data_IF_692649480559
#
_entry.id   IF_692649480559
#
_cell.length_a   1.000
_cell.length_b   1.000
_cell.length_c   1.000
_cell.angle_alpha   90.00
_cell.angle_beta   90.00
_cell.angle_gamma   90.00
#
_symmetry.space_group_name_H-M   'P 1'
#
loop_
_entity.id
_entity.type
_entity.pdbx_description
1 polymer ?
#
# COMPACT_ATOMS: atom_id res chain seq x y z
N UNK A 1 -0.07 10.68 33.08
CA UNK A 1 0.63 9.88 32.50
C UNK A 1 0.33 10.47 31.34
N UNK A 2 1.52 10.51 29.94
CA UNK A 2 1.73 10.86 29.11
C UNK A 2 1.72 9.77 27.86
N UNK A 3 1.65 9.36 27.08
CA UNK A 3 1.62 8.77 25.78
C UNK A 3 2.27 8.94 24.50
N UNK A 4 3.31 8.65 23.89
CA UNK A 4 3.70 8.96 22.55
C UNK A 4 3.80 8.16 21.92
N UNK A 5 3.36 8.59 20.38
CA UNK A 5 2.58 7.62 19.49
C UNK A 5 3.32 8.18 18.06
N UNK A 6 4.64 7.46 17.54
CA UNK A 6 5.12 7.78 15.82
C UNK A 6 6.11 6.79 15.82
N UNK A 7 6.29 7.01 14.36
CA UNK A 7 7.43 6.24 13.45
C UNK A 7 9.18 6.49 14.21
N UNK A 8 9.49 5.13 14.15
CA UNK A 8 11.12 5.09 14.47
C UNK A 8 12.08 6.34 14.71
N UNK A 9 11.97 6.72 13.24
CA UNK A 9 12.77 7.98 12.66
C UNK A 9 12.29 8.90 13.70
N UNK A 10 11.02 9.37 14.05
CA UNK A 10 11.02 10.42 14.78
C UNK A 10 11.27 10.27 16.19
N UNK A 11 11.68 8.70 16.74
CA UNK A 11 11.57 8.71 18.17
C UNK A 11 13.50 8.78 18.46
N UNK A 12 13.81 8.58 17.54
CA UNK A 12 15.22 8.47 16.98
C UNK A 12 15.86 10.21 17.11
N UNK A 13 15.09 11.01 15.79
CA UNK A 13 15.53 12.08 16.49
C UNK A 13 14.83 13.03 17.76
N UNK A 14 14.10 12.48 18.20
CA UNK A 14 13.80 13.17 19.65
C UNK A 14 14.90 12.63 21.14
N UNK A 15 15.10 11.55 20.69
CA UNK A 15 16.19 11.17 21.51
C UNK A 15 17.84 11.55 21.40
N UNK A 16 18.12 12.03 20.07
CA UNK A 16 19.12 12.83 19.27
C UNK A 16 19.06 14.28 19.64
N UNK A 17 17.85 14.76 20.09
CA UNK A 17 17.97 16.03 20.02
C UNK A 17 17.05 16.61 21.65
N UNK A 18 16.87 15.98 21.75
CA UNK A 18 16.27 16.11 23.56
C UNK A 18 16.73 15.48 24.35
N UNK A 19 17.71 16.14 25.11
CA UNK A 19 18.49 15.30 26.66
C UNK A 19 17.19 14.82 27.57
N UNK A 20 16.28 15.58 27.70
CA UNK A 20 15.42 15.47 28.52
C UNK A 20 14.19 14.29 28.13
N UNK A 21 14.15 13.97 27.35
CA UNK A 21 12.81 12.46 26.33
C UNK A 21 13.74 11.99 27.05
N UNK A 22 14.93 11.23 27.24
CA UNK A 22 15.32 9.78 28.05
C UNK A 22 14.97 10.20 29.07
N UNK A 23 14.82 10.89 29.75
CA UNK A 23 14.29 11.21 31.31
C UNK A 23 12.94 10.90 31.32
N UNK A 24 12.08 11.39 30.54
CA UNK A 24 10.49 11.74 30.72
C UNK A 24 9.85 10.57 30.13
N UNK A 25 10.99 10.18 28.96
CA UNK A 25 10.26 8.68 28.36
C UNK A 25 10.87 7.52 28.66
N UNK A 26 10.93 6.56 29.51
CA UNK A 26 11.21 5.30 30.20
C UNK A 26 10.72 4.12 29.47
N UNK A 27 10.06 4.20 28.80
CA UNK A 27 9.45 2.76 28.45
C UNK A 27 9.07 2.96 26.46
N UNK A 28 9.87 2.37 26.26
CA UNK A 28 9.77 2.01 24.53
C UNK A 28 8.89 0.76 24.21
N UNK A 29 7.77 1.12 23.55
CA UNK A 29 6.56 -0.20 22.92
C UNK A 29 6.81 0.17 21.16
N UNK A 30 7.72 -0.99 20.75
CA UNK A 30 7.62 -1.05 19.21
C UNK A 30 6.61 -2.22 19.04
N UNK A 31 6.08 -2.15 17.55
CA UNK A 31 5.09 -2.78 16.71
C UNK A 31 5.83 -3.27 15.82
N UNK A 32 6.36 -4.12 15.68
CA UNK A 32 5.94 -4.74 13.81
C UNK A 32 5.02 -4.25 12.98
N UNK A 33 5.93 -3.77 11.52
CA UNK A 33 5.06 -3.64 10.80
C UNK A 33 4.49 -4.78 9.23
N UNK A 34 4.99 -6.29 10.09
CA UNK A 34 4.55 -7.33 9.25
C UNK A 34 4.30 -8.44 10.54
N UNK A 35 4.02 -9.43 10.08
CA UNK A 35 3.87 -10.95 10.40
C UNK A 35 4.18 -11.78 9.34
N UNK A 36 4.07 -13.10 9.99
CA UNK A 36 4.55 -14.25 9.24
C UNK A 36 3.00 -14.71 8.20
N UNK A 37 2.90 -15.43 7.23
CA UNK A 37 1.83 -16.00 6.86
C UNK A 37 1.68 -17.13 6.91
N UNK A 38 0.73 -17.43 8.07
CA UNK A 38 0.89 -18.66 9.30
C UNK A 38 -0.87 -18.91 8.84
N UNK A 39 -1.23 -19.96 8.70
CA UNK A 39 -2.52 -20.03 8.75
C UNK A 39 -3.14 -18.90 10.07
N UNK A 40 -2.61 -19.33 11.50
CA UNK A 40 -2.94 -18.40 12.72
C UNK A 40 -3.26 -16.96 12.35
N UNK A 41 -1.95 -16.77 11.54
CA UNK A 41 -2.08 -14.84 10.97
C UNK A 41 -3.06 -14.54 10.13
N UNK A 42 -3.66 -15.57 9.18
CA UNK A 42 -4.64 -15.07 8.48
C UNK A 42 -6.41 -15.35 8.86
N UNK A 43 -6.26 -16.35 9.85
CA UNK A 43 -7.53 -16.29 10.78
C UNK A 43 -7.42 -15.21 11.58
N UNK A 44 -6.35 -14.54 12.10
CA UNK A 44 -6.63 -13.02 12.92
C UNK A 44 -6.93 -12.47 12.26
N UNK A 45 -6.45 -11.91 11.08
CA UNK A 45 -6.59 -11.07 9.73
C UNK A 45 -8.03 -11.48 9.40
N UNK A 46 -8.35 -12.25 9.27
CA UNK A 46 -9.96 -12.53 8.96
C UNK A 46 -11.15 -12.39 9.86
N UNK A 47 -10.43 -12.34 11.17
CA UNK A 47 -11.21 -12.15 12.13
C UNK A 47 -10.97 -10.43 12.51
N UNK A 48 -9.95 -10.02 12.21
CA UNK A 48 -9.79 -8.33 12.14
C UNK A 48 -11.16 -7.72 11.48
N UNK A 49 -10.93 -8.03 10.05
CA UNK A 49 -11.51 -7.89 8.82
C UNK A 49 -13.71 -7.83 9.18
N UNK A 50 -13.59 -8.89 9.66
CA UNK A 50 -15.15 -9.14 10.47
C UNK A 50 -15.30 -8.21 11.05
N UNK A 51 -14.47 -8.17 12.79
CA UNK A 51 -14.86 -7.47 13.33
C UNK A 51 -15.11 -5.54 13.00
N UNK A 52 -14.04 -5.22 11.75
CA UNK A 52 -14.04 -4.05 11.25
C UNK A 52 -15.33 -3.94 10.76
N UNK A 53 -15.67 -4.49 10.00
CA UNK A 53 -16.67 -4.84 9.38
C UNK A 53 -18.42 -4.66 10.32
N UNK A 54 -18.17 -5.35 11.38
CA UNK A 54 -19.23 -4.93 12.13
C UNK A 54 -19.26 -3.40 12.54
N UNK A 55 -18.26 -3.13 12.94
CA UNK A 55 -17.92 -2.09 13.88
C UNK A 55 -18.44 -0.80 12.68
N UNK A 56 -17.92 -0.42 11.75
CA UNK A 56 -17.98 0.28 10.77
C UNK A 56 -19.80 0.11 10.09
N UNK A 57 -20.37 -0.96 10.86
CA UNK A 57 -21.66 -1.34 9.25
C UNK A 57 -21.09 -1.63 7.98
N UNK A 58 -20.62 -2.18 7.85
CA UNK A 58 -19.61 -2.45 6.64
C UNK A 58 -20.87 -3.42 5.77
N UNK A 59 -20.72 -4.02 4.92
CA UNK A 59 -21.49 -5.15 4.31
C UNK A 59 -20.51 -5.98 4.82
N UNK A 60 -20.74 -7.85 4.80
CA UNK A 60 -19.47 -8.48 4.96
C UNK A 60 -19.32 -9.07 3.86
N UNK A 61 -18.20 -9.00 4.17
CA UNK A 61 -16.71 -9.62 2.85
C UNK A 61 -17.02 -11.52 2.66
N UNK A 62 -17.19 -11.90 1.23
CA UNK A 62 -17.10 -12.97 1.16
C UNK A 62 -15.45 -13.70 1.90
N UNK A 63 -15.54 -15.27 1.22
CA UNK A 63 -14.26 -15.79 1.61
C UNK A 63 -13.30 -15.40 0.44
N UNK A 64 -13.89 -14.84 -0.61
CA UNK A 64 -12.86 -14.78 -1.98
C UNK A 64 -12.45 -13.67 -1.84
N UNK A 65 -13.12 -12.67 -1.16
CA UNK A 65 -12.85 -10.94 -0.98
C UNK A 65 -11.73 -11.01 0.43
N UNK A 66 -11.79 -11.76 1.22
CA UNK A 66 -11.03 -11.65 2.22
C UNK A 66 -9.62 -12.65 2.06
N UNK A 67 -9.58 -13.77 0.96
CA UNK A 67 -8.65 -14.00 0.38
C UNK A 67 -7.68 -12.62 -0.37
N UNK A 68 -8.36 -11.87 -0.74
CA UNK A 68 -7.80 -10.43 -1.87
C UNK A 68 -7.69 -9.57 -1.01
N UNK A 69 -8.04 -9.37 0.21
CA UNK A 69 -7.27 -8.78 1.13
C UNK A 69 -6.28 -9.19 1.99
N UNK A 70 -5.94 -10.37 2.27
CA UNK A 70 -4.62 -11.47 2.94
C UNK A 70 -3.79 -10.95 1.64
N UNK A 71 -4.13 -11.11 -0.01
CA UNK A 71 -3.28 -10.82 -0.83
C UNK A 71 -2.31 -9.51 -0.94
N UNK A 72 -3.45 -8.81 -0.66
CA UNK A 72 -3.13 -7.38 -0.66
C UNK A 72 -2.02 -7.25 0.66
N UNK A 73 -2.63 -7.79 2.03
CA UNK A 73 -1.57 -7.91 2.94
C UNK A 73 -0.18 -8.32 2.93
N UNK A 74 0.25 -9.12 2.14
CA UNK A 74 1.42 -9.51 1.62
C UNK A 74 2.44 -8.36 0.76
N UNK A 75 1.48 -7.66 -0.81
CA UNK A 75 1.85 -7.06 -1.37
C UNK A 75 2.14 -5.89 -0.66
N UNK A 76 1.32 -5.54 0.00
CA UNK A 76 1.38 -4.12 1.40
C UNK A 76 3.21 -4.67 1.55
N UNK A 77 3.22 -5.40 2.36
CA UNK A 77 4.43 -6.12 3.44
C UNK A 77 5.76 -6.36 2.53
N UNK A 78 6.00 -6.05 1.13
CA UNK A 78 6.57 -6.10 0.17
C UNK A 78 7.41 -7.81 0.16
N UNK A 79 6.84 -8.18 0.99
CA UNK A 79 7.31 -9.62 1.03
C UNK A 79 6.18 -10.87 0.69
N UNK A 80 6.68 -12.06 0.20
CA UNK A 80 5.76 -12.99 -0.25
C UNK A 80 5.63 -14.43 1.07
N UNK A 81 6.12 -14.09 1.94
CA UNK A 81 6.35 -15.00 3.25
C UNK A 81 5.53 -13.85 4.42
N UNK A 82 5.31 -12.66 4.39
CA UNK A 82 4.55 -11.88 5.53
C UNK A 82 3.60 -11.14 4.80
N UNK A 83 2.64 -10.79 5.64
CA UNK A 83 1.32 -9.82 5.93
C UNK A 83 1.67 -8.55 6.42
N UNK A 84 1.14 -7.69 6.35
CA UNK A 84 1.44 -6.04 6.53
C UNK A 84 0.39 -5.44 7.58
N UNK A 85 0.71 -5.62 9.23
CA UNK A 85 0.23 -4.79 10.34
C UNK A 85 -0.04 -3.76 9.96
N UNK A 86 -0.34 -3.08 9.00
CA UNK A 86 -0.64 -1.45 8.95
C UNK A 86 -2.78 -1.69 8.59
N UNK A 87 -3.28 -1.89 9.74
CA UNK A 87 -4.56 -2.13 9.79
C UNK A 87 -5.15 -1.11 9.05
N UNK A 88 -4.77 -0.06 8.81
CA UNK A 88 -5.18 1.48 8.27
C UNK A 88 -5.35 1.42 7.19
N UNK A 89 -4.53 0.65 6.06
CA UNK A 89 -4.57 0.69 4.71
C UNK A 89 -5.01 -1.12 4.20
N UNK A 90 -5.51 -1.51 5.19
CA UNK A 90 -6.69 -2.75 4.95
C UNK A 90 -7.88 -2.00 5.33
N UNK A 91 -7.86 -1.49 5.88
CA UNK A 91 -9.34 -0.70 6.70
C UNK A 91 -9.94 0.07 4.91
N UNK A 92 -8.99 0.78 4.90
CA UNK A 92 -9.22 2.23 3.66
C UNK A 92 -9.93 1.37 2.50
N UNK A 93 -9.38 -0.16 1.90
CA UNK A 93 -9.50 -0.92 0.88
C UNK A 93 -11.16 -1.69 1.14
N UNK A 94 -10.41 -1.96 2.26
CA UNK A 94 -12.25 -2.45 2.74
C UNK A 94 -13.80 -1.93 2.90
N UNK A 95 -13.56 -0.52 3.10
CA UNK A 95 -14.24 0.85 3.18
C UNK A 95 -13.83 1.05 1.68
N UNK A 96 -13.56 1.07 0.58
CA UNK A 96 -13.56 1.68 -0.37
C UNK A 96 -14.66 -0.08 -1.38
N UNK A 97 -14.22 -1.05 -1.16
CA UNK A 97 -14.65 -2.22 -1.81
C UNK A 97 -16.37 -2.26 -1.39
N UNK A 98 -16.60 -1.62 0.13
CA UNK A 98 -17.89 -1.86 0.62
C UNK A 98 -19.03 -0.52 0.17
N UNK A 99 -18.02 0.40 -0.48
CA UNK A 99 -18.80 1.70 -1.09
C UNK A 99 -19.31 1.14 -2.24
N UNK A 100 -18.14 0.20 -3.20
CA UNK A 100 -18.41 -0.44 -4.24
C UNK A 100 -19.81 -1.28 -4.13
N UNK A 101 -19.52 -2.38 -3.23
CA UNK A 101 -20.38 -3.16 -3.34
C UNK A 101 -21.89 -2.64 -2.92
N UNK A 102 -22.14 -1.46 -1.86
CA UNK A 102 -23.10 -0.12 -1.67
C UNK A 102 -23.79 0.26 -2.77
N UNK A 103 -22.98 0.34 -4.30
CA UNK A 103 -23.31 1.22 -5.43
C UNK A 103 -23.77 0.23 -5.97
N UNK A 104 -23.46 -0.96 -6.28
CA UNK A 104 -23.66 -2.17 -7.16
C UNK A 104 -25.45 -2.73 -6.50
N UNK A 105 -25.87 -2.07 -5.33
CA UNK A 105 -26.46 -2.84 -4.36
C UNK A 105 -26.63 -4.49 -3.82
N UNK A 106 -25.32 -4.86 -3.80
CA UNK A 106 -24.88 -5.98 -3.22
C UNK A 106 -24.60 -6.17 -1.48
N UNK A 107 -25.38 -7.23 -0.77
CA UNK A 107 -25.34 -6.92 0.27
C UNK A 107 -23.94 -7.58 1.20
N UNK A 108 -23.00 -7.85 0.06
CA UNK A 108 -21.75 -8.46 0.42
C UNK A 108 -20.57 -8.21 -0.66
N UNK A 109 -19.76 -7.95 0.07
CA UNK A 109 -18.12 -7.16 -0.33
C UNK A 109 -17.98 -8.64 -1.83
N UNK A 110 -17.89 -8.41 -2.45
CA UNK A 110 -17.31 -9.69 -2.95
C UNK A 110 -15.76 -9.85 -3.79
N UNK A 111 -15.05 -10.53 -3.94
CA UNK A 111 -13.44 -10.40 -4.58
C UNK A 111 -13.37 -9.00 -5.83
N UNK A 112 -14.76 -9.20 -6.95
CA UNK A 112 -14.58 -8.52 -7.66
C UNK A 112 -14.41 -6.71 -6.83
N UNK A 113 -14.97 -6.53 -6.04
CA UNK A 113 -15.56 -4.98 -5.36
C UNK A 113 -13.91 -4.73 -4.57
N UNK A 114 -13.31 -5.73 -4.41
CA UNK A 114 -12.00 -5.39 -3.83
C UNK A 114 -10.98 -5.33 -4.90
N UNK A 115 -10.97 -6.49 -6.26
CA UNK A 115 -10.14 -5.73 -6.85
C UNK A 115 -10.46 -4.31 -7.41
N UNK A 116 -11.66 -4.02 -7.79
CA UNK A 116 -12.65 -2.41 -8.46
C UNK A 116 -11.39 -1.86 -7.26
N UNK A 117 -11.79 -1.56 -6.15
CA UNK A 117 -10.90 -0.60 -5.01
C UNK A 117 -9.54 -0.36 -5.23
N UNK A 118 -8.74 -1.84 -5.10
CA UNK A 118 -7.50 -1.57 -5.62
C UNK A 118 -7.55 -1.29 -6.65
N UNK A 119 -7.54 -1.28 -8.18
CA UNK A 119 -7.75 -0.61 -9.44
C UNK A 119 -7.91 1.02 -9.19
N UNK A 120 -9.18 1.22 -8.66
CA UNK A 120 -9.21 2.87 -8.68
C UNK A 120 -8.43 3.69 -7.67
N UNK A 121 -7.82 3.06 -6.70
CA UNK A 121 -6.15 3.48 -5.98
C UNK A 121 -5.60 3.79 -6.68
N UNK A 122 -5.42 2.74 -8.09
CA UNK A 122 -4.15 2.97 -8.58
C UNK A 122 -4.50 4.10 -9.66
N UNK A 123 -5.64 4.26 -10.09
CA UNK A 123 -6.12 5.28 -11.17
C UNK A 123 -6.07 6.17 -10.72
N UNK A 124 -6.56 6.52 -9.29
CA UNK A 124 -6.01 8.25 -8.60
C UNK A 124 -4.84 8.73 -8.47
N UNK A 125 -3.69 7.65 -8.46
CA UNK A 125 -2.53 8.36 -8.37
C UNK A 125 -1.50 8.23 -9.60
N UNK A 126 -2.33 7.43 -10.51
CA UNK A 126 -2.07 7.72 -12.18
C UNK A 126 -1.42 8.42 -12.66
N UNK A 127 -1.39 9.66 -12.20
CA UNK A 127 -1.66 10.76 -13.30
C UNK A 127 0.00 11.42 -13.51
N UNK A 128 0.43 11.01 -12.68
CA UNK A 128 1.85 11.20 -13.29
C UNK A 128 2.94 10.39 -14.07
N UNK A 129 2.25 9.11 -14.15
CA UNK A 129 2.64 8.09 -15.19
C UNK A 129 1.77 8.20 -16.44
N UNK A 130 0.70 8.57 -16.51
CA UNK A 130 0.18 9.32 -17.61
C UNK A 130 0.40 10.55 -18.59
N UNK A 131 0.95 11.27 -17.97
CA UNK A 131 1.67 12.11 -18.07
C UNK A 131 3.21 11.88 -18.86
N UNK A 132 3.94 11.07 -18.08
CA UNK A 132 5.44 10.89 -18.40
C UNK A 132 5.19 9.90 -20.01
N UNK A 133 3.90 8.79 -20.43
CA UNK A 133 3.67 8.61 -21.17
C UNK A 133 3.29 9.19 -22.94
N UNK A 134 2.44 10.30 -21.90
CA UNK A 134 1.74 11.83 -23.69
C UNK A 134 3.12 11.81 -23.22
N UNK A 135 3.91 12.64 -22.89
CA UNK A 135 5.36 13.42 -23.23
C UNK A 135 6.08 11.65 -24.11
N UNK A 136 6.37 10.75 -24.04
CA UNK A 136 6.96 9.82 -24.76
C UNK A 136 6.63 9.63 -26.31
N UNK A 137 5.18 9.65 -26.28
CA UNK A 137 3.75 9.26 -27.40
C UNK A 137 4.22 10.80 -28.16
N UNK A 138 3.90 12.32 -27.45
CA UNK A 138 4.35 13.38 -28.02
C UNK A 138 5.73 13.40 -28.74
N UNK A 139 7.02 12.58 -28.59
CA UNK A 139 8.09 12.99 -28.82
C UNK A 139 8.87 13.74 -27.77
N UNK A 140 8.13 14.07 -26.84
CA UNK A 140 8.96 15.64 -25.73
C UNK A 140 10.03 14.61 -25.10
N UNK A 141 10.21 13.69 -25.15
CA UNK A 141 10.94 12.80 -24.41
C UNK A 141 11.36 11.28 -25.59
N UNK A 142 12.40 11.65 -26.10
CA UNK A 142 13.25 10.68 -27.44
C UNK A 142 13.26 9.75 -26.46
N UNK A 143 12.83 8.39 -26.66
CA UNK A 143 12.95 7.31 -26.37
C UNK A 143 13.24 6.42 -27.59
N UNK A 144 13.87 5.62 -27.65
CA UNK A 144 14.48 4.86 -28.97
C UNK A 144 14.54 3.25 -28.34
N UNK A 145 13.16 2.44 -29.31
CA UNK A 145 12.89 1.29 -28.97
C UNK A 145 13.52 0.17 -30.02
N UNK A 146 14.20 0.55 -30.87
CA UNK A 146 14.87 -0.11 -32.32
C UNK A 146 16.15 0.43 -32.60
N UNK A 147 17.03 -0.41 -33.03
CA UNK A 147 17.90 0.41 -33.58
C UNK A 147 18.95 -0.17 -32.25
N UNK A 148 20.48 0.61 -33.04
CA UNK A 148 22.10 0.44 -31.86
C UNK A 148 22.26 2.17 -32.46
N UNK A 149 22.69 2.56 -31.10
CA UNK A 149 23.49 3.55 -30.95
C UNK A 149 24.81 3.41 -29.77
N UNK A 150 25.70 3.60 -30.73
CA UNK A 150 27.03 3.59 -29.58
C UNK A 150 27.43 4.86 -28.62
N UNK A 151 27.55 4.23 -27.56
CA UNK A 151 27.39 5.15 -26.37
C UNK A 151 26.06 5.12 -25.56
N UNK A 152 25.06 4.86 -26.02
CA UNK A 152 23.85 4.77 -25.23
C UNK A 152 23.00 3.76 -25.24
N UNK A 153 22.45 3.42 -23.93
CA UNK A 153 21.24 2.25 -23.57
C UNK A 153 20.18 2.94 -22.67
N UNK A 154 19.32 2.13 -22.98
CA UNK A 154 17.48 2.57 -22.11
C UNK A 154 17.75 1.72 -20.62
N UNK A 155 17.58 2.49 -19.82
CA UNK A 155 17.79 2.06 -18.64
C UNK A 155 15.91 1.88 -17.84
N UNK A 156 15.55 1.78 -16.95
CA UNK A 156 14.15 1.59 -16.15
C UNK A 156 14.87 2.11 -14.63
N UNK A 157 13.97 3.11 -14.75
CA UNK A 157 13.97 3.68 -13.25
C UNK A 157 12.78 3.40 -12.72
N UNK A 158 12.46 2.82 -11.45
CA UNK A 158 11.55 2.97 -10.38
C UNK A 158 11.15 4.31 -9.87
N UNK A 159 9.94 4.37 -9.88
CA UNK A 159 9.59 5.95 -9.28
C UNK A 159 8.20 5.88 -8.39
N UNK A 160 8.76 6.46 -6.75
CA UNK A 160 7.73 6.25 -6.09
C UNK A 160 6.78 7.73 -6.31
N UNK A 161 5.51 7.65 -5.93
CA UNK A 161 4.67 8.56 -5.60
C UNK A 161 3.52 8.47 -4.87
N UNK A 162 4.05 8.36 -3.54
CA UNK A 162 3.10 7.84 -2.36
C UNK A 162 3.01 6.25 -2.25
N UNK A 163 1.71 5.81 -2.18
CA UNK A 163 1.91 4.39 -2.49
C UNK A 163 1.83 3.48 -4.02
N UNK A 164 2.39 4.66 -4.50
CA UNK A 164 2.32 4.21 -6.19
C UNK A 164 3.33 3.83 -6.52
N UNK A 165 4.22 2.99 -7.42
CA UNK A 165 5.25 2.16 -8.09
C UNK A 165 5.27 2.46 -9.42
N UNK A 166 5.84 3.22 -9.93
CA UNK A 166 6.03 2.98 -11.90
C UNK A 166 7.31 2.91 -12.69
N UNK A 167 7.53 2.07 -13.78
CA UNK A 167 8.68 2.47 -14.23
C UNK A 167 9.13 2.87 -15.23
N UNK A 168 9.61 3.75 -15.22
CA UNK A 168 10.32 5.08 -15.47
C UNK A 168 11.28 4.83 -16.59
N UNK A 169 11.03 4.72 -18.32
CA UNK A 169 12.41 4.10 -18.94
C UNK A 169 13.19 5.72 -19.36
N UNK A 170 14.38 5.38 -19.11
CA UNK A 170 15.22 6.47 -19.45
C UNK A 170 16.37 6.46 -20.56
N UNK A 171 16.88 7.21 -21.21
CA UNK A 171 18.25 7.56 -22.30
C UNK A 171 19.52 7.09 -21.57
N UNK A 172 20.41 6.75 -21.01
CA UNK A 172 21.69 6.66 -20.26
C UNK A 172 22.65 6.77 -21.30
N UNK A 173 23.79 7.77 -21.26
CA UNK A 173 24.42 8.07 -22.72
C UNK A 173 25.81 8.42 -21.78
#
# INVERSE_FOLDING_TARGET
KVIIIGEENIYQSLLAMDNDFRKLFKIKVEFEDDAPITSENINKLARFIAGYCMQEELPPLTKEAVAKVVEYASKVADNQEKLSTRFNDLAQIIGEAATWARIGRSKLVTAEYVDKALRERVNRVKKYDSRYMEMIKENTLLIDTDGFVTGQINGLTVMNVGEYSFGKPVKIT
#
